data_IF_411147133594
#
_entry.id   IF_411147133594
#
_cell.length_a   1.000
_cell.length_b   1.000
_cell.length_c   1.000
_cell.angle_alpha   90.00
_cell.angle_beta   90.00
_cell.angle_gamma   90.00
#
_symmetry.space_group_name_H-M   'P 1'
#
loop_
_entity.id
_entity.type
_entity.pdbx_description
1 polymer ?
#
# COMPACT_ATOMS: atom_id res chain seq x y z
N UNK A 1 34.93 16.86 2.21
CA UNK A 1 33.69 15.77 2.99
C UNK A 1 32.97 16.55 3.44
N UNK A 2 31.62 16.91 2.71
CA UNK A 2 30.43 17.28 3.45
C UNK A 2 29.79 16.78 3.92
N UNK A 3 29.51 16.77 5.28
CA UNK A 3 28.44 16.36 6.41
C UNK A 3 26.87 16.46 5.87
N UNK A 4 26.93 15.24 5.65
CA UNK A 4 25.07 14.78 5.29
C UNK A 4 23.96 15.78 6.47
N UNK A 5 22.85 16.19 5.89
CA UNK A 5 22.19 16.28 7.41
C UNK A 5 21.55 15.77 7.62
N UNK A 6 21.80 15.54 9.17
CA UNK A 6 21.06 14.74 9.96
C UNK A 6 19.42 15.18 10.32
N UNK A 7 18.75 14.36 9.67
CA UNK A 7 17.23 14.55 10.00
C UNK A 7 17.10 14.11 11.61
N UNK A 8 16.87 15.04 12.72
CA UNK A 8 16.61 14.44 14.10
C UNK A 8 14.96 14.44 14.19
N UNK A 9 14.29 12.92 14.38
CA UNK A 9 13.43 12.29 14.33
C UNK A 9 12.36 13.66 15.90
N UNK A 10 11.04 13.95 15.28
CA UNK A 10 10.63 14.31 16.34
C UNK A 10 10.16 13.44 17.47
N UNK A 11 10.10 13.21 18.72
CA UNK A 11 10.09 12.49 19.50
C UNK A 11 8.86 12.58 19.68
N UNK A 12 8.03 11.04 19.32
CA UNK A 12 6.69 10.87 19.87
C UNK A 12 6.12 11.50 21.06
N UNK A 13 5.56 12.88 21.43
CA UNK A 13 4.86 13.06 22.15
C UNK A 13 3.12 13.35 21.17
N UNK A 14 2.64 12.98 21.64
CA UNK A 14 0.85 12.59 21.31
C UNK A 14 -0.02 14.05 21.06
N UNK A 15 0.45 15.02 20.23
CA UNK A 15 -0.30 16.02 19.72
C UNK A 15 -0.40 16.30 18.41
N UNK A 16 -1.58 16.98 17.67
CA UNK A 16 -1.78 16.99 16.05
C UNK A 16 -0.82 18.20 15.64
N UNK A 17 0.34 18.31 15.91
CA UNK A 17 1.42 18.90 15.05
C UNK A 17 2.20 17.98 14.11
N UNK A 18 2.55 16.74 14.21
CA UNK A 18 2.73 15.49 13.75
C UNK A 18 2.32 15.67 12.07
N UNK A 19 1.60 16.05 11.67
CA UNK A 19 0.71 16.36 10.18
C UNK A 19 1.46 17.28 9.30
N UNK A 20 2.45 18.27 10.08
CA UNK A 20 2.89 19.35 9.44
C UNK A 20 4.31 18.99 8.58
N UNK A 21 4.65 18.04 9.09
CA UNK A 21 6.18 17.40 8.58
C UNK A 21 6.12 16.84 7.59
N UNK A 22 5.33 16.18 7.78
CA UNK A 22 4.99 15.22 6.82
C UNK A 22 4.84 15.48 5.64
N UNK A 23 3.90 17.03 5.23
CA UNK A 23 3.47 17.58 4.18
C UNK A 23 4.23 17.73 3.68
N UNK A 24 5.78 18.80 4.49
CA UNK A 24 6.63 19.33 4.54
C UNK A 24 7.77 18.13 3.51
N UNK A 25 8.21 17.06 3.58
CA UNK A 25 8.64 15.80 2.69
C UNK A 25 7.94 16.28 1.97
N UNK A 26 6.78 15.75 1.44
CA UNK A 26 6.32 15.91 0.23
C UNK A 26 6.37 16.74 -0.49
N UNK A 27 5.93 18.13 -0.12
CA UNK A 27 6.53 19.38 -1.01
C UNK A 27 7.89 19.56 -1.04
N UNK A 28 9.09 18.91 -0.80
CA UNK A 28 10.54 19.03 -0.83
C UNK A 28 10.97 17.94 -1.96
N UNK A 29 10.57 17.07 -1.85
CA UNK A 29 10.79 15.34 -2.65
C UNK A 29 9.93 15.11 -3.46
N UNK A 30 8.86 15.73 -3.71
CA UNK A 30 7.27 15.19 -4.59
C UNK A 30 6.96 13.72 -4.36
N UNK A 31 6.75 13.24 -5.70
CA UNK A 31 5.88 11.58 -5.81
C UNK A 31 7.10 10.73 -5.80
N UNK A 32 8.27 11.01 -5.29
CA UNK A 32 8.92 9.61 -5.52
C UNK A 32 9.85 9.40 -4.38
N UNK A 33 8.99 9.27 -2.99
CA UNK A 33 8.77 8.55 -2.07
C UNK A 33 8.31 7.44 -1.89
N UNK A 34 8.79 6.20 -1.15
CA UNK A 34 8.28 4.84 -0.53
C UNK A 34 8.33 4.56 0.81
N UNK A 35 7.56 4.22 1.74
CA UNK A 35 7.36 3.91 2.30
C UNK A 35 7.44 2.35 2.70
N UNK A 36 8.10 1.64 3.02
CA UNK A 36 8.67 0.27 3.13
C UNK A 36 8.32 -0.34 5.01
N UNK A 37 7.64 -1.52 5.06
CA UNK A 37 7.38 -2.07 6.32
C UNK A 37 7.93 -3.49 6.49
N UNK A 38 7.65 -4.17 7.34
CA UNK A 38 8.50 -5.63 7.21
C UNK A 38 9.61 -5.64 7.06
N UNK A 39 10.60 -4.59 7.19
CA UNK A 39 12.26 -4.84 7.28
C UNK A 39 12.56 -5.69 8.58
N UNK A 40 13.10 -6.79 8.43
CA UNK A 40 13.98 -7.61 9.51
C UNK A 40 14.39 -6.90 10.42
N UNK A 41 14.38 -6.32 11.54
CA UNK A 41 14.96 -6.06 12.34
C UNK A 41 16.66 -6.25 12.03
N UNK A 42 17.47 -6.82 12.12
CA UNK A 42 18.54 -7.36 11.78
C UNK A 42 19.32 -6.54 10.40
N UNK A 43 18.40 -6.20 9.39
CA UNK A 43 18.93 -5.57 7.95
C UNK A 43 19.84 -4.28 8.30
N UNK A 44 20.90 -4.16 7.52
CA UNK A 44 21.48 -3.20 7.66
C UNK A 44 20.95 -2.00 6.41
N UNK A 45 21.58 -0.93 6.84
CA UNK A 45 21.17 0.09 5.61
C UNK A 45 22.11 -0.12 4.32
N UNK A 46 23.18 -0.80 4.47
CA UNK A 46 23.56 -0.93 3.27
C UNK A 46 22.97 -2.13 2.31
N UNK A 47 22.15 -2.93 2.71
CA UNK A 47 21.87 -4.12 2.44
C UNK A 47 20.39 -3.31 1.66
N UNK A 48 19.14 -2.52 2.27
CA UNK A 48 18.78 -2.03 1.68
C UNK A 48 19.22 -1.33 0.27
N UNK A 49 20.47 -0.44 0.65
CA UNK A 49 20.82 0.31 -0.70
C UNK A 49 21.07 -0.58 -1.95
N UNK A 50 22.03 -1.67 -1.67
CA UNK A 50 22.12 -2.62 -2.56
C UNK A 50 20.85 -3.29 -3.25
N UNK A 51 19.90 -3.67 -2.29
CA UNK A 51 18.58 -3.93 -2.72
C UNK A 51 18.25 -3.19 -3.51
N UNK A 52 17.43 -1.52 -3.74
CA UNK A 52 16.91 -1.12 -4.48
C UNK A 52 17.55 0.07 -5.09
N UNK A 53 19.24 -0.43 -5.29
CA UNK A 53 19.79 -0.17 -6.39
C UNK A 53 19.46 -0.72 -7.67
N UNK A 54 19.26 -1.61 -7.63
CA UNK A 54 18.46 -2.06 -8.95
C UNK A 54 17.51 -1.52 -9.47
N UNK A 55 16.40 -0.87 -9.14
CA UNK A 55 15.56 0.14 -9.62
C UNK A 55 15.67 1.29 -10.09
N UNK A 56 16.63 1.70 -9.52
CA UNK A 56 17.04 3.13 -9.91
C UNK A 56 18.08 3.81 -8.50
N UNK A 57 18.62 5.20 -8.76
CA UNK A 57 19.71 5.85 -7.89
C UNK A 57 18.48 6.46 -6.56
N UNK A 58 19.08 5.76 -5.62
CA UNK A 58 18.68 6.44 -4.24
C UNK A 58 19.15 7.82 -3.94
N UNK A 59 18.30 8.76 -3.71
CA UNK A 59 18.51 10.34 -3.32
C UNK A 59 19.09 10.47 -1.81
N UNK A 60 18.18 9.16 -0.92
CA UNK A 60 17.69 9.46 0.80
C UNK A 60 16.99 8.35 1.09
N UNK A 61 18.05 7.48 2.41
CA UNK A 61 17.30 6.29 2.70
C UNK A 61 17.02 7.16 4.38
N UNK A 62 16.12 6.53 5.11
CA UNK A 62 15.86 6.41 5.85
C UNK A 62 15.79 5.01 7.10
N UNK A 63 16.59 4.55 7.67
CA UNK A 63 16.13 3.17 8.34
C UNK A 63 15.69 3.02 10.21
N UNK A 64 14.68 2.59 10.26
CA UNK A 64 14.26 2.97 11.51
C UNK A 64 15.19 2.14 12.51
N UNK A 65 15.36 2.15 13.61
CA UNK A 65 16.35 1.92 14.55
C UNK A 65 15.82 0.55 15.45
N UNK A 66 16.72 -0.98 15.11
CA UNK A 66 16.02 -1.43 16.06
C UNK A 66 15.67 -1.69 17.05
N UNK A 67 14.03 -1.96 17.28
CA UNK A 67 13.09 -1.88 18.35
C UNK A 67 13.21 -3.31 18.72
N UNK A 68 14.08 -4.22 19.37
CA UNK A 68 14.40 -5.43 19.54
C UNK A 68 14.07 -6.31 18.36
N UNK A 69 12.95 -7.29 18.37
CA UNK A 69 12.91 -8.37 17.14
C UNK A 69 11.99 -7.86 16.17
N UNK A 70 11.51 -7.16 16.28
CA UNK A 70 10.28 -6.20 15.60
C UNK A 70 10.50 -5.84 14.24
N UNK A 71 9.88 -6.26 13.18
CA UNK A 71 9.84 -5.80 12.23
C UNK A 71 10.13 -3.83 12.21
N UNK A 72 10.98 -3.15 11.25
CA UNK A 72 11.37 -2.11 11.14
C UNK A 72 10.56 -1.35 9.71
N UNK A 73 10.89 -0.12 9.63
CA UNK A 73 10.00 0.46 8.51
C UNK A 73 11.52 1.19 8.06
N UNK A 74 11.39 1.81 6.47
CA UNK A 74 12.02 2.68 5.99
C UNK A 74 11.25 3.45 4.99
N UNK A 75 12.16 4.66 4.98
CA UNK A 75 11.57 5.58 4.42
C UNK A 75 12.45 5.89 2.82
N UNK A 76 12.25 5.76 1.21
CA UNK A 76 12.86 5.43 0.57
C UNK A 76 12.82 6.74 -0.60
N UNK A 77 13.43 7.95 -0.78
CA UNK A 77 13.51 8.96 -1.73
C UNK A 77 14.43 8.29 -2.43
N UNK A 78 13.59 8.56 -3.53
CA UNK A 78 14.62 8.19 -5.40
C UNK A 78 14.51 9.60 -6.09
N UNK A 79 15.91 9.24 -7.11
CA UNK A 79 16.16 10.61 -7.79
C UNK A 79 14.95 11.18 -8.51
N UNK A 80 14.38 9.48 -9.25
CA UNK A 80 13.69 9.87 -10.40
C UNK A 80 12.12 9.20 -10.12
N UNK A 81 11.08 9.73 -10.97
CA UNK A 81 9.68 9.34 -11.00
C UNK A 81 10.11 7.84 -11.69
N UNK A 82 10.91 7.62 -12.82
CA UNK A 82 10.98 6.36 -13.30
C UNK A 82 11.54 5.48 -12.28
N UNK A 83 12.86 5.65 -11.90
CA UNK A 83 13.22 4.89 -10.69
C UNK A 83 12.19 4.12 -9.89
N UNK A 84 11.30 5.18 -8.98
CA UNK A 84 9.85 4.88 -8.47
C UNK A 84 9.11 3.98 -9.19
N UNK A 85 8.70 4.08 -10.44
CA UNK A 85 7.88 3.28 -11.32
C UNK A 85 8.76 1.77 -11.65
N UNK A 86 9.96 1.81 -11.56
CA UNK A 86 10.94 0.49 -11.72
C UNK A 86 10.83 0.08 -10.30
N UNK A 87 10.69 0.27 -9.55
CA UNK A 87 10.48 -0.14 -8.05
C UNK A 87 9.39 -0.64 -7.70
N UNK A 88 8.12 -0.09 -8.19
CA UNK A 88 6.82 -0.51 -8.04
C UNK A 88 6.69 -1.94 -8.67
N UNK A 89 7.17 -1.36 -10.09
CA UNK A 89 6.87 -2.64 -10.97
C UNK A 89 7.48 -4.11 -10.63
N UNK A 90 9.19 -3.26 -10.67
CA UNK A 90 9.88 -4.52 -9.88
C UNK A 90 9.11 -4.72 -8.72
N UNK A 91 9.18 -4.85 -7.94
CA UNK A 91 8.74 -5.22 -6.31
C UNK A 91 7.11 -6.03 -6.91
N UNK A 92 6.57 -5.97 -7.66
CA UNK A 92 5.37 -6.40 -8.51
C UNK A 92 5.76 -8.00 -8.86
N UNK A 93 6.87 -7.88 -9.33
CA UNK A 93 7.47 -8.97 -10.42
C UNK A 93 8.22 -9.99 -9.23
N UNK A 94 8.88 -9.37 -8.53
CA UNK A 94 9.61 -10.17 -6.97
C UNK A 94 8.46 -10.49 -5.82
N UNK A 95 7.30 -10.19 -6.23
CA UNK A 95 6.22 -10.50 -4.52
C UNK A 95 5.48 -11.35 -5.66
N UNK A 96 5.16 -12.59 -6.46
CA UNK A 96 3.97 -13.28 -6.65
C UNK A 96 2.52 -13.24 -6.14
N UNK A 97 2.59 -11.94 -4.94
CA UNK A 97 1.26 -12.01 -4.41
C UNK A 97 0.13 -11.99 -5.39
N UNK A 98 -0.10 -13.76 -5.48
CA UNK A 98 -1.57 -13.87 -6.34
C UNK A 98 -2.64 -13.28 -6.25
N UNK A 99 -3.24 -12.67 -7.05
CA UNK A 99 -4.43 -12.11 -6.92
C UNK A 99 -5.34 -12.35 -5.82
N UNK A 100 -5.43 -13.43 -5.64
CA UNK A 100 -6.07 -13.96 -4.05
C UNK A 100 -5.29 -13.62 -3.00
N UNK A 101 -4.06 -13.39 -2.72
CA UNK A 101 -3.26 -12.44 -1.45
C UNK A 101 -3.46 -11.06 -1.26
N UNK A 102 -3.59 -10.01 -2.72
CA UNK A 102 -3.94 -9.20 -2.69
C UNK A 102 -5.59 -8.87 -2.75
N UNK A 103 -6.16 -9.64 -2.80
CA UNK A 103 -7.88 -9.34 -2.12
C UNK A 103 -8.13 -9.46 -1.05
N UNK A 104 -7.47 -10.74 -0.46
CA UNK A 104 -7.59 -10.73 0.79
C UNK A 104 -7.05 -9.83 2.00
N UNK A 105 -5.72 -9.21 1.53
CA UNK A 105 -5.46 -8.27 2.42
C UNK A 105 -6.35 -6.52 1.54
N UNK A 106 -7.12 -6.52 1.04
CA UNK A 106 -8.25 -5.68 0.98
C UNK A 106 -9.54 -5.87 1.76
N UNK A 107 -9.37 -7.16 1.88
CA UNK A 107 -11.53 -7.41 2.68
C UNK A 107 -10.60 -7.16 4.37
N UNK A 108 -9.17 -7.15 4.75
CA UNK A 108 -9.07 -7.01 5.61
C UNK A 108 -9.07 -5.15 5.85
N UNK A 109 -8.27 -4.46 5.28
CA UNK A 109 -8.27 -3.06 5.14
C UNK A 109 -9.58 -2.69 5.09
N UNK A 110 -10.95 -3.34 4.69
CA UNK A 110 -11.94 -2.94 4.12
C UNK A 110 -13.31 -2.89 5.30
N UNK A 111 -12.60 -4.03 6.83
CA UNK A 111 -13.40 -4.09 7.83
C UNK A 111 -13.01 -2.57 8.45
N UNK A 112 -12.26 -1.79 8.21
CA UNK A 112 -12.65 -0.39 9.01
C UNK A 112 -13.05 1.07 8.22
N UNK A 113 -14.32 1.16 8.14
CA UNK A 113 -15.31 2.06 7.83
C UNK A 113 -14.51 2.99 7.25
N UNK A 114 -13.24 3.57 7.85
CA UNK A 114 -12.52 5.39 7.10
C UNK A 114 -11.50 4.46 6.17
N UNK A 115 -11.56 3.43 5.56
CA UNK A 115 -10.77 2.88 4.47
C UNK A 115 -11.76 2.43 3.28
N UNK A 116 -12.67 2.63 3.73
CA UNK A 116 -14.00 2.37 2.71
C UNK A 116 -14.16 3.11 1.41
N UNK A 117 -14.35 4.05 1.46
CA UNK A 117 -14.55 4.92 0.62
C UNK A 117 -12.36 5.51 -0.39
N UNK A 118 -11.29 5.34 -0.12
CA UNK A 118 -10.55 4.70 -0.84
C UNK A 118 -10.26 3.83 -1.86
N UNK A 119 -10.90 2.76 -0.65
CA UNK A 119 -11.26 1.35 -1.47
C UNK A 119 -11.99 1.53 -2.29
N UNK A 120 -13.25 2.02 -2.43
CA UNK A 120 -14.41 1.95 -3.19
C UNK A 120 -13.64 2.67 -4.56
N UNK A 121 -13.17 2.78 -5.41
CA UNK A 121 -12.99 4.11 -6.56
C UNK A 121 -13.79 2.72 -7.21
N UNK A 122 -14.58 4.00 -8.44
CA UNK A 122 -15.19 3.56 -9.44
C UNK A 122 -14.19 2.21 -10.04
N UNK A 123 -13.01 2.62 -10.75
CA UNK A 123 -12.36 1.57 -11.25
C UNK A 123 -11.85 0.52 -10.65
N UNK A 124 -11.81 0.10 -9.06
CA UNK A 124 -11.63 -0.55 -8.90
C UNK A 124 -12.88 -1.52 -8.27
N UNK A 125 -13.85 -1.01 -8.34
CA UNK A 125 -14.84 -2.41 -8.06
C UNK A 125 -15.55 -2.24 -9.39
N UNK A 126 -15.11 -1.80 -10.84
CA UNK A 126 -15.36 -2.67 -12.17
C UNK A 126 -14.48 -3.78 -12.28
N UNK A 127 -12.83 -3.78 -11.64
CA UNK A 127 -12.43 -4.89 -11.52
C UNK A 127 -12.67 -5.92 -10.40
N UNK A 128 -13.44 -5.73 -9.39
CA UNK A 128 -13.79 -6.66 -8.45
C UNK A 128 -15.05 -7.20 -9.32
N UNK A 129 -16.16 -6.33 -9.98
CA UNK A 129 -17.47 -6.99 -10.83
C UNK A 129 -16.09 -7.86 -11.90
N UNK A 130 -15.16 -7.63 -12.55
CA UNK A 130 -14.77 -8.44 -13.56
C UNK A 130 -14.02 -10.08 -12.77
N UNK A 131 -13.86 -10.14 -11.25
CA UNK A 131 -13.28 -10.97 -10.73
C UNK A 131 -14.31 -12.04 -10.15
N UNK A 132 -15.58 -11.21 -10.04
CA UNK A 132 -16.49 -11.78 -10.01
C UNK A 132 -16.87 -13.29 -10.58
N UNK A 133 -16.62 -13.11 -11.97
CA UNK A 133 -16.62 -13.64 -13.35
C UNK A 133 -15.25 -14.66 -12.96
N UNK A 134 -14.23 -14.92 -12.43
CA UNK A 134 -13.23 -15.40 -12.44
C UNK A 134 -13.34 -16.62 -12.38
N UNK A 135 -12.78 -17.43 -13.09
CA UNK A 135 -12.80 -19.42 -13.45
C UNK A 135 -11.84 -20.14 -12.28
N UNK A 136 -11.52 -18.87 -11.39
CA UNK A 136 -10.46 -19.20 -10.20
C UNK A 136 -11.25 -19.06 -8.58
N UNK A 137 -12.18 -19.89 -8.15
CA UNK A 137 -12.90 -20.02 -6.53
C UNK A 137 -12.66 -18.66 -5.31
N UNK A 138 -11.05 -18.91 -5.53
CA UNK A 138 -10.79 -17.87 -4.08
C UNK A 138 -10.48 -16.41 -4.92
N UNK A 139 -10.30 -15.76 -6.26
CA UNK A 139 -10.58 -15.23 -6.66
C UNK A 139 -11.66 -14.72 -6.38
N UNK A 140 -13.02 -15.25 -6.95
CA UNK A 140 -14.62 -15.19 -7.11
C UNK A 140 -15.12 -14.95 -5.48
N UNK A 141 -14.66 -15.57 -4.62
CA UNK A 141 -14.58 -15.54 -3.24
C UNK A 141 -14.58 -14.32 -2.44
N UNK A 142 -12.96 -13.99 -2.81
CA UNK A 142 -13.03 -12.90 -2.25
C UNK A 142 -13.17 -11.54 -2.95
N UNK A 143 -13.48 -11.40 -4.13
CA UNK A 143 -13.90 -10.40 -4.73
C UNK A 143 -15.54 -9.96 -3.95
N UNK A 144 -16.21 -11.28 -4.24
CA UNK A 144 -17.56 -11.44 -3.90
C UNK A 144 -17.52 -10.47 -2.25
N UNK A 145 -16.47 -11.38 -1.15
CA UNK A 145 -16.55 -10.77 0.12
C UNK A 145 -16.35 -9.39 0.07
N UNK A 146 -15.11 -8.79 -0.55
CA UNK A 146 -15.11 -7.46 -0.35
C UNK A 146 -16.21 -6.56 -1.08
N UNK A 147 -16.78 -6.88 -1.96
CA UNK A 147 -17.94 -6.48 -2.20
C UNK A 147 -19.32 -6.02 -1.44
N UNK A 148 -19.46 -7.07 -0.52
CA UNK A 148 -20.13 -7.12 0.49
C UNK A 148 -20.14 -6.07 1.88
N UNK A 149 -18.23 -6.64 2.08
CA UNK A 149 -17.76 -4.92 3.42
C UNK A 149 -18.28 -4.18 2.41
N UNK A 150 -17.69 -3.74 1.29
CA UNK A 150 -17.93 -2.29 0.53
C UNK A 150 -19.31 -1.83 0.41
N UNK A 151 -20.37 -2.58 0.44
CA UNK A 151 -21.71 -2.39 0.13
C UNK A 151 -21.94 -2.15 1.62
N UNK A 152 -21.27 -3.02 2.40
CA UNK A 152 -22.25 -2.85 3.94
C UNK A 152 -22.04 -1.66 4.75
N UNK A 153 -20.41 -0.96 4.44
CA UNK A 153 -19.86 0.16 5.01
C UNK A 153 -20.27 1.58 4.13
N UNK A 154 -20.89 1.32 3.21
CA UNK A 154 -21.33 2.45 2.49
C UNK A 154 -22.87 2.88 2.45
N UNK A 155 -23.31 4.32 2.27
CA UNK A 155 -23.96 4.89 1.88
C UNK A 155 -24.83 5.03 0.62
N UNK A 156 -25.78 3.70 1.24
CA UNK A 156 -27.14 3.71 -0.15
C UNK A 156 -26.42 3.43 -1.43
N UNK A 157 -25.50 3.96 -1.96
CA UNK A 157 -25.92 3.67 -3.69
C UNK A 157 -24.77 2.38 -4.01
N UNK A 158 -23.92 2.05 -3.31
CA UNK A 158 -22.88 1.00 -3.60
C UNK A 158 -23.96 -0.58 -3.47
N UNK A 159 -24.86 -0.56 -2.03
CA UNK A 159 -25.59 -1.38 -1.96
C UNK A 159 -26.59 -1.98 -3.07
N UNK A 160 -26.82 -1.16 -3.89
CA UNK A 160 -27.90 -1.69 -5.17
C UNK A 160 -26.54 -2.15 -5.91
N UNK A 161 -25.42 -2.06 -6.32
CA UNK A 161 -24.69 -2.20 -7.68
C UNK A 161 -24.52 -3.47 -6.85
N UNK A 162 -24.34 -3.95 -5.51
CA UNK A 162 -23.58 -5.15 -5.10
C UNK A 162 -24.99 -6.39 -5.00
N UNK A 163 -26.08 -6.05 -4.73
CA UNK A 163 -27.32 -6.82 -5.18
C UNK A 163 -27.59 -7.10 -6.45
N UNK A 164 -27.36 -6.13 -7.46
CA UNK A 164 -27.49 -6.33 -9.13
C UNK A 164 -26.75 -7.39 -9.39
N UNK A 165 -25.31 -7.16 -8.52
CA UNK A 165 -24.69 -7.91 -9.02
C UNK A 165 -24.65 -9.71 -8.58
N UNK A 166 -25.19 -10.00 -7.53
CA UNK A 166 -25.54 -11.11 -6.65
C UNK A 166 -26.35 -11.43 -7.55
N UNK A 167 -27.53 -10.62 -7.90
CA UNK A 167 -29.20 -11.61 -8.51
C UNK A 167 -28.08 -11.84 -10.03
N UNK A 168 -27.21 -11.54 -10.65
CA UNK A 168 -26.68 -11.61 -12.11
C UNK A 168 -25.57 -12.98 -11.84
N UNK A 169 -25.01 -13.10 -10.67
CA UNK A 169 -24.10 -14.20 -10.49
C UNK A 169 -24.68 -15.63 -10.29
N UNK A 170 -26.05 -15.42 -9.88
CA UNK A 170 -27.00 -16.72 -9.81
C UNK A 170 -27.73 -17.06 -10.56
N UNK A 171 -27.93 -16.30 -11.84
CA UNK A 171 -29.00 -16.65 -12.54
C UNK A 171 -27.90 -17.67 -14.10
N UNK A 172 -27.04 -18.39 -13.84
CA UNK A 172 -26.39 -18.84 -14.46
C UNK A 172 -25.51 -20.08 -13.94
#
# INVERSE_FOLDING_TARGET
MAQRPRFDCPTVGSNSENRSTFFALFNVFGDNIAVLSQIPCDSEENQLIQFFNKFGEIQNLWLEEPNGKEDRQALIILQSSKSFENMVNGIENDFPESIVERLNVFCGLALEEQNTEEIASDKFIEKLVEFTNSQNNDIKSYALELLLILAENSESEMKIIVILICVQSNLQ
#
